data_IF_844909733460
#
_entry.id   IF_844909733460
#
_cell.length_a   1.000
_cell.length_b   1.000
_cell.length_c   1.000
_cell.angle_alpha   90.00
_cell.angle_beta   90.00
_cell.angle_gamma   90.00
#
_symmetry.space_group_name_H-M   'P 1'
#
loop_
_entity.id
_entity.type
_entity.pdbx_description
1 polymer ?
#
# COMPACT_ATOMS: atom_id res chain seq x y z
N UNK A 1 8.99 34.01 -50.13
CA UNK A 1 9.34 34.06 -48.23
C UNK A 1 8.58 32.56 -47.81
N UNK A 2 9.21 31.58 -47.53
CA UNK A 2 8.39 30.32 -46.62
C UNK A 2 8.16 30.52 -45.37
N UNK A 3 7.29 30.28 -45.01
CA UNK A 3 6.95 30.33 -43.61
C UNK A 3 7.81 28.73 -43.41
N UNK A 4 8.96 29.02 -42.42
CA UNK A 4 8.60 28.16 -41.66
C UNK A 4 7.57 27.49 -40.37
N UNK A 5 6.63 26.36 -40.45
CA UNK A 5 5.84 25.87 -39.82
C UNK A 5 7.00 24.67 -38.51
N UNK A 6 6.48 25.83 -37.40
CA UNK A 6 7.54 25.45 -36.37
C UNK A 6 6.78 24.04 -35.70
N UNK A 7 7.42 23.08 -35.98
CA UNK A 7 6.60 21.49 -35.37
C UNK A 7 6.57 22.32 -33.88
N UNK A 8 5.62 21.55 -33.55
CA UNK A 8 5.17 21.36 -31.81
C UNK A 8 6.25 20.26 -31.58
N UNK A 9 7.60 20.79 -30.60
CA UNK A 9 8.05 20.10 -29.67
C UNK A 9 7.80 19.17 -28.93
N UNK A 10 8.14 18.06 -29.01
CA UNK A 10 8.36 17.00 -27.63
C UNK A 10 8.28 17.54 -26.64
N UNK A 11 7.29 18.50 -25.43
CA UNK A 11 7.39 18.81 -24.38
C UNK A 11 6.75 18.41 -23.72
N UNK A 12 7.09 16.98 -22.88
CA UNK A 12 7.05 16.82 -21.35
C UNK A 12 5.84 16.22 -21.34
N UNK A 13 5.49 14.79 -21.11
CA UNK A 13 4.88 14.21 -20.25
C UNK A 13 5.42 14.07 -18.96
N UNK A 14 5.28 15.54 -18.17
CA UNK A 14 5.77 15.29 -16.79
C UNK A 14 4.44 15.57 -16.14
N UNK A 15 4.28 14.12 -15.65
CA UNK A 15 3.16 13.30 -14.95
C UNK A 15 3.60 14.66 -13.76
N UNK A 16 2.34 15.66 -13.01
CA UNK A 16 2.31 16.06 -12.19
C UNK A 16 2.19 15.06 -11.26
N UNK A 17 2.83 14.86 -10.35
CA UNK A 17 2.86 14.24 -9.45
C UNK A 17 1.98 14.73 -8.23
N UNK A 18 0.72 13.73 -7.92
CA UNK A 18 -0.32 13.86 -7.13
C UNK A 18 -0.22 13.95 -6.16
N UNK A 19 -1.30 14.35 -5.61
CA UNK A 19 -1.18 14.97 -3.74
C UNK A 19 -0.48 13.07 -3.16
N UNK A 20 -1.41 12.04 -3.40
CA UNK A 20 -1.16 10.71 -2.73
C UNK A 20 0.54 10.64 -3.42
N UNK A 21 0.80 10.94 -4.10
CA UNK A 21 2.35 10.12 -4.87
C UNK A 21 3.22 11.00 -4.03
N UNK A 22 3.03 11.92 -3.83
CA UNK A 22 4.15 13.16 -2.74
C UNK A 22 3.70 12.16 -1.65
N UNK A 23 2.45 12.10 -1.43
CA UNK A 23 2.13 11.86 0.56
C UNK A 23 2.68 10.68 0.28
N UNK A 24 2.74 9.47 -0.51
CA UNK A 24 3.64 8.20 -0.59
C UNK A 24 5.37 7.84 -0.05
N UNK A 25 5.75 9.21 -1.24
CA UNK A 25 6.75 9.65 -1.58
C UNK A 25 7.62 9.92 -0.13
N UNK A 26 6.78 11.00 0.62
CA UNK A 26 7.14 11.29 1.78
C UNK A 26 7.51 10.56 3.34
N UNK A 27 6.60 9.85 3.29
CA UNK A 27 6.52 8.72 4.02
C UNK A 27 7.49 7.52 3.49
N UNK A 28 8.31 7.05 2.44
CA UNK A 28 9.09 6.11 2.13
C UNK A 28 10.56 7.13 2.89
N UNK A 29 10.67 8.40 2.65
CA UNK A 29 11.51 9.02 2.76
C UNK A 29 11.70 9.59 4.47
N UNK A 30 10.60 8.96 5.56
CA UNK A 30 10.46 9.19 6.36
C UNK A 30 10.39 8.08 7.38
N UNK A 31 10.55 6.92 6.67
CA UNK A 31 10.64 5.43 7.10
C UNK A 31 11.10 5.14 8.41
N UNK A 32 12.49 5.53 8.38
CA UNK A 32 14.14 5.34 9.45
C UNK A 32 13.06 6.22 10.84
N UNK A 33 12.35 7.03 10.49
CA UNK A 33 11.73 7.97 11.53
C UNK A 33 11.15 7.66 12.82
N UNK A 34 10.59 6.15 13.00
CA UNK A 34 10.09 5.62 14.08
C UNK A 34 8.94 4.21 13.70
N UNK A 35 8.43 3.71 14.18
CA UNK A 35 7.05 2.33 14.01
C UNK A 35 6.75 2.85 13.37
N UNK A 36 5.75 3.85 14.03
CA UNK A 36 4.45 4.08 13.11
C UNK A 36 4.40 4.83 11.58
N UNK A 37 5.51 5.46 11.07
CA UNK A 37 5.25 5.67 9.73
C UNK A 37 6.40 4.05 8.99
N UNK A 38 7.01 3.73 9.66
CA UNK A 38 7.24 2.08 9.23
C UNK A 38 5.77 1.26 8.88
N UNK A 39 5.19 1.02 10.18
CA UNK A 39 3.75 0.47 9.77
C UNK A 39 2.61 0.63 9.37
N UNK A 40 3.06 2.41 8.78
CA UNK A 40 1.65 2.57 8.27
C UNK A 40 2.20 2.28 6.40
N UNK A 41 3.75 2.35 6.33
CA UNK A 41 4.21 2.11 4.84
C UNK A 41 4.44 0.84 4.74
N UNK A 42 4.15 -0.23 5.54
CA UNK A 42 3.91 -1.70 5.16
C UNK A 42 2.62 -2.51 5.26
N UNK A 43 1.74 -1.23 5.43
CA UNK A 43 0.35 -1.55 4.98
C UNK A 43 -0.19 -0.85 3.75
N UNK A 44 0.66 -0.48 3.33
CA UNK A 44 0.41 0.38 2.19
C UNK A 44 1.04 -0.80 1.35
N UNK A 45 2.33 -1.37 1.15
CA UNK A 45 3.07 -2.46 0.98
C UNK A 45 2.02 -3.80 0.31
N UNK A 46 1.74 -3.77 1.61
CA UNK A 46 0.79 -5.17 1.54
C UNK A 46 -1.02 -4.60 0.65
N UNK A 47 -1.06 -3.64 1.19
CA UNK A 47 -2.51 -3.24 0.38
C UNK A 47 -2.02 -3.49 -1.06
N UNK A 48 -0.81 -3.09 -2.13
CA UNK A 48 -0.49 -3.28 -3.10
C UNK A 48 -0.40 -4.43 -4.11
N UNK A 49 0.03 -5.19 -3.08
CA UNK A 49 0.00 -6.54 -3.11
C UNK A 49 -1.48 -7.34 -3.31
N UNK A 50 -2.08 -6.76 -2.62
CA UNK A 50 -3.97 -7.13 -2.50
C UNK A 50 -4.76 -6.80 -3.01
N UNK A 51 -4.17 -5.69 -4.30
CA UNK A 51 -4.83 -5.18 -5.46
C UNK A 51 -5.19 -4.10 -5.05
N UNK A 52 -5.30 -3.33 -3.99
CA UNK A 52 -5.75 -2.17 -3.10
C UNK A 52 -6.66 -2.15 -2.14
N UNK A 53 -7.18 -3.67 -2.01
CA UNK A 53 -8.16 -3.87 -0.73
C UNK A 53 -7.70 -5.26 -0.06
N UNK A 54 -8.11 -5.18 1.43
CA UNK A 54 -8.10 -6.29 1.77
C UNK A 54 -8.91 -6.12 3.38
N UNK A 55 -9.00 -7.50 4.28
CA UNK A 55 -10.00 -7.60 5.32
C UNK A 55 -8.90 -7.42 6.13
N UNK A 56 -9.13 -6.77 7.02
CA UNK A 56 -8.29 -6.47 8.61
C UNK A 56 -7.65 -7.79 8.94
N UNK A 57 -8.55 -9.00 9.53
CA UNK A 57 -7.94 -10.11 9.19
C UNK A 57 -7.04 -10.83 8.31
N UNK A 58 -7.10 -10.40 6.98
CA UNK A 58 -5.75 -10.91 6.01
C UNK A 58 -4.96 -9.80 6.30
N UNK A 59 -4.95 -8.82 5.96
CA UNK A 59 -4.32 -7.38 5.87
C UNK A 59 -3.07 -8.18 7.17
N UNK A 60 -3.51 -8.42 8.53
CA UNK A 60 -2.73 -8.88 9.60
C UNK A 60 -1.90 -10.26 9.30
N UNK A 61 -2.43 -11.07 8.91
CA UNK A 61 -1.89 -12.63 8.35
C UNK A 61 -0.72 -11.89 7.39
N UNK A 62 -0.74 -11.32 5.98
CA UNK A 62 -0.02 -10.59 5.37
C UNK A 62 1.02 -9.81 5.37
N UNK A 63 0.81 -8.88 6.69
CA UNK A 63 1.67 -8.57 7.52
C UNK A 63 3.16 -9.10 8.18
N UNK A 64 2.14 -10.07 8.86
CA UNK A 64 3.11 -11.03 9.62
C UNK A 64 4.13 -12.42 8.27
N UNK A 65 3.52 -12.33 7.33
CA UNK A 65 4.65 -12.69 6.50
C UNK A 65 5.48 -11.89 5.92
N UNK A 66 5.27 -10.39 5.75
CA UNK A 66 6.18 -9.74 4.98
C UNK A 66 7.05 -9.16 5.99
N UNK A 67 6.96 -9.37 7.60
CA UNK A 67 7.89 -9.62 8.70
C UNK A 67 8.76 -10.38 8.61
N UNK A 68 7.92 -11.76 7.97
CA UNK A 68 9.13 -13.26 8.24
C UNK A 68 9.84 -12.57 7.23
N UNK A 69 9.62 -12.30 6.63
CA UNK A 69 10.09 -12.22 4.89
C UNK A 69 11.71 -11.53 5.31
N UNK A 70 11.58 -10.29 6.64
CA UNK A 70 12.68 -9.61 6.57
C UNK A 70 13.26 -10.23 7.67
N UNK A 71 13.02 -11.02 8.34
CA UNK A 71 13.82 -12.30 9.34
C UNK A 71 13.38 -11.45 10.52
N UNK A 72 11.96 -11.33 10.86
CA UNK A 72 11.55 -10.53 12.31
C UNK A 72 10.53 -11.13 12.17
N UNK A 73 10.34 -11.94 12.25
CA UNK A 73 8.77 -12.65 12.22
C UNK A 73 8.17 -12.21 13.80
N UNK A 74 7.60 -10.93 13.75
CA UNK A 74 7.00 -10.34 14.90
C UNK A 74 5.62 -10.52 14.84
N UNK A 75 4.70 -10.85 16.03
CA UNK A 75 3.31 -10.84 16.05
C UNK A 75 2.84 -9.02 15.86
N UNK A 76 1.89 -8.92 14.53
CA UNK A 76 1.84 -7.47 13.96
C UNK A 76 0.60 -6.92 15.54
N UNK A 77 1.27 -5.90 16.01
CA UNK A 77 0.69 -5.33 17.92
C UNK A 77 -0.70 -4.51 16.86
N UNK A 78 -2.22 -5.43 17.21
CA UNK A 78 -3.43 -4.92 16.55
C UNK A 78 -3.64 -3.34 17.15
N UNK A 79 -2.68 -2.90 17.82
CA UNK A 79 -2.98 -1.49 18.53
C UNK A 79 -2.18 -0.18 17.50
N UNK A 80 -1.05 -0.83 17.46
CA UNK A 80 -0.10 0.28 16.22
C UNK A 80 -0.88 -0.74 14.65
N UNK A 81 -1.15 -1.44 14.65
CA UNK A 81 -2.16 -1.53 13.11
C UNK A 81 -3.44 -0.61 13.11
N UNK A 82 -4.12 -0.41 14.12
CA UNK A 82 -5.04 0.56 14.18
C UNK A 82 -4.95 1.65 13.63
N UNK A 83 -3.71 2.38 14.84
CA UNK A 83 -3.46 3.77 15.09
C UNK A 83 -2.65 3.91 13.57
N UNK A 84 -1.85 3.00 12.45
CA UNK A 84 -1.49 3.22 11.45
C UNK A 84 -2.57 3.35 10.39
N UNK A 85 -3.58 2.71 10.30
CA UNK A 85 -5.02 2.97 9.20
C UNK A 85 -5.84 4.09 9.67
N UNK A 86 -5.60 4.32 11.04
CA UNK A 86 -6.66 5.56 11.30
C UNK A 86 -5.53 6.88 10.60
N UNK A 87 -4.21 6.92 11.12
CA UNK A 87 -3.34 8.16 10.26
C UNK A 87 -3.39 8.14 9.10
N UNK A 88 -3.18 6.96 8.27
CA UNK A 88 -3.57 6.33 6.71
C UNK A 88 -4.73 7.08 6.11
N UNK A 89 -5.92 7.15 7.64
CA UNK A 89 -7.22 7.64 6.77
C UNK A 89 -7.52 9.05 6.91
N UNK A 90 -6.48 9.56 7.95
CA UNK A 90 -6.60 11.09 7.88
C UNK A 90 -5.45 11.85 7.01
N UNK A 91 -4.70 11.37 6.39
CA UNK A 91 -4.41 11.45 5.34
C UNK A 91 -4.52 11.21 3.98
N UNK A 92 -6.07 10.57 4.11
CA UNK A 92 -6.92 10.39 2.71
C UNK A 92 -6.05 9.34 1.84
N UNK A 93 -5.44 8.00 2.46
CA UNK A 93 -4.68 7.42 1.48
C UNK A 93 -5.33 5.74 1.77
N UNK A 94 -5.94 5.49 2.71
CA UNK A 94 -6.60 4.66 2.76
C UNK A 94 -8.27 5.03 3.01
N UNK A 95 -9.25 3.99 3.01
CA UNK A 95 -10.74 3.93 3.64
C UNK A 95 -10.78 2.86 3.94
N UNK A 96 -11.80 2.46 5.58
CA UNK A 96 -11.84 2.04 6.65
C UNK A 96 -13.16 1.37 6.76
N UNK A 97 -13.56 0.90 6.36
CA UNK A 97 -15.29 0.56 6.49
C UNK A 97 -15.63 -0.73 7.25
N UNK A 98 -16.42 -0.60 8.84
CA UNK A 98 -17.10 -2.23 8.86
C UNK A 98 -17.72 -2.52 7.95
N UNK A 99 -17.54 -3.87 7.56
CA UNK A 99 -18.60 -4.75 7.15
C UNK A 99 -18.50 -6.21 7.35
N UNK A 100 -19.42 -6.90 6.75
CA UNK A 100 -19.85 -8.15 7.39
C UNK A 100 -19.31 -9.21 6.27
N UNK A 101 -18.24 -9.56 7.18
CA UNK A 101 -17.98 -10.95 6.13
C UNK A 101 -17.96 -12.41 6.53
N UNK A 102 -18.49 -12.83 5.19
CA UNK A 102 -19.20 -13.69 5.23
C UNK A 102 -18.09 -14.80 5.56
N UNK A 103 -18.56 -16.12 6.19
CA UNK A 103 -17.59 -17.22 6.36
C UNK A 103 -17.37 -18.64 5.66
N UNK A 104 -16.73 -18.80 4.99
CA UNK A 104 -16.86 -20.07 3.96
C UNK A 104 -17.14 -21.31 4.67
N UNK A 105 -18.14 -22.39 5.13
CA UNK A 105 -18.13 -23.13 5.24
C UNK A 105 -18.51 -23.12 7.06
N UNK A 106 -19.20 -21.79 7.16
CA UNK A 106 -19.49 -21.52 8.69
C UNK A 106 -21.29 -21.14 8.89
N UNK A 107 -22.19 -21.63 9.53
CA UNK A 107 -23.02 -21.10 9.33
C UNK A 107 -23.23 -19.53 10.17
N UNK A 108 -22.59 -18.24 9.72
CA UNK A 108 -22.51 -17.36 10.31
C UNK A 108 -21.23 -16.36 9.52
N UNK A 109 -21.81 -14.78 10.11
CA UNK A 109 -20.93 -13.45 9.32
C UNK A 109 -19.86 -13.50 10.78
N UNK A 110 -19.09 -12.39 10.34
CA UNK A 110 -18.41 -11.71 10.95
C UNK A 110 -17.89 -10.32 11.13
N UNK A 111 -18.66 -9.56 11.84
CA UNK A 111 -17.78 -8.24 11.72
C UNK A 111 -16.14 -8.15 11.55
N UNK A 112 -15.62 -6.98 10.30
CA UNK A 112 -14.43 -6.82 10.01
C UNK A 112 -14.30 -5.43 9.54
N UNK A 113 -13.10 -4.91 9.66
CA UNK A 113 -13.37 -4.30 8.30
C UNK A 113 -12.49 -4.40 7.37
N UNK A 114 -13.30 -3.46 5.83
CA UNK A 114 -12.29 -3.53 4.98
C UNK A 114 -11.43 -2.28 4.49
N UNK A 115 -10.45 -2.57 4.30
CA UNK A 115 -9.55 -1.73 4.15
C UNK A 115 -9.11 -1.45 2.76
N UNK A 116 -9.27 -0.11 2.03
CA UNK A 116 -8.92 0.49 0.36
C UNK A 116 -8.55 1.51 0.39
N UNK A 117 -7.22 1.28 -0.72
CA UNK A 117 -6.43 2.34 -1.02
C UNK A 117 -7.69 3.36 -1.78
N UNK A 118 -7.55 4.70 -1.74
CA UNK A 118 -8.26 5.71 -2.26
C UNK A 118 -7.60 5.71 -3.38
N UNK A 119 -6.44 5.36 -3.96
CA UNK A 119 -5.59 5.59 -5.04
C UNK A 119 -4.67 4.52 -5.08
N UNK A 120 -4.99 3.43 -6.04
CA UNK A 120 -4.33 1.90 -6.26
C UNK A 120 -3.13 2.70 -6.81
N UNK A 121 -3.52 3.56 -8.22
CA UNK A 121 -2.33 3.63 -9.39
C UNK A 121 -1.16 4.50 -8.96
N UNK A 122 -1.88 5.41 -8.00
CA UNK A 122 -0.45 6.27 -7.64
C UNK A 122 -0.17 5.92 -6.62
N UNK A 123 -0.22 5.13 -5.58
CA UNK A 123 0.17 3.98 -4.30
C UNK A 123 0.95 3.41 -5.43
N UNK A 124 0.81 2.34 -5.91
CA UNK A 124 1.25 1.55 -7.07
C UNK A 124 3.03 2.28 -7.47
N UNK A 125 2.51 2.77 -8.36
CA UNK A 125 3.25 3.92 -9.14
C UNK A 125 4.34 4.38 -8.10
N UNK A 126 4.18 4.89 -7.53
CA UNK A 126 4.99 4.97 -6.04
C UNK A 126 5.89 4.32 -5.44
N UNK A 127 5.43 3.54 -4.85
CA UNK A 127 5.83 2.02 -4.68
C UNK A 127 6.59 1.09 -5.62
N UNK A 128 6.82 1.43 -6.68
CA UNK A 128 7.46 0.78 -8.04
C UNK A 128 8.62 0.36 -7.89
N UNK A 129 9.44 1.42 -7.21
CA UNK A 129 10.62 1.62 -7.00
C UNK A 129 10.94 1.01 -5.05
N UNK A 130 10.11 0.80 -4.34
CA UNK A 130 10.23 0.58 -2.92
C UNK A 130 11.10 -0.97 -3.03
N UNK A 131 12.09 -0.77 -2.09
CA UNK A 131 13.50 -2.24 -2.38
C UNK A 131 12.24 -3.49 -1.86
N UNK A 132 11.75 -3.05 -0.67
CA UNK A 132 11.41 -4.49 0.29
C UNK A 132 9.85 -4.83 -0.56
N UNK A 133 9.07 -4.18 -0.89
CA UNK A 133 8.05 -4.57 -1.98
C UNK A 133 8.71 -5.63 -2.92
N UNK A 134 9.86 -4.89 -3.92
CA UNK A 134 10.02 -5.46 -4.95
C UNK A 134 10.95 -6.65 -4.60
N UNK A 135 11.45 -7.11 -3.75
CA UNK A 135 12.18 -7.91 -2.91
C UNK A 135 10.84 -8.86 -2.42
N UNK A 136 10.35 -9.01 -1.48
CA UNK A 136 9.16 -9.86 -1.09
C UNK A 136 7.97 -10.03 -2.57
N UNK A 137 7.62 -9.67 -3.12
CA UNK A 137 7.09 -9.87 -4.22
C UNK A 137 7.92 -11.02 -5.45
N UNK A 138 8.93 -10.98 -5.40
CA UNK A 138 9.89 -11.45 -6.33
C UNK A 138 10.22 -12.57 -5.15
N UNK A 139 10.22 -12.74 -4.19
CA UNK A 139 10.02 -14.30 -3.30
C UNK A 139 8.80 -14.94 -3.35
N UNK A 140 7.53 -14.11 -3.38
CA UNK A 140 6.57 -15.03 -3.47
C UNK A 140 6.30 -15.64 -4.49
N UNK A 141 6.53 -14.88 -6.09
CA UNK A 141 6.40 -15.45 -7.14
C UNK A 141 7.43 -16.27 -7.07
N UNK A 142 8.86 -16.53 -6.61
CA UNK A 142 9.16 -18.38 -6.61
C UNK A 142 8.89 -18.91 -5.97
N UNK A 143 8.24 -19.17 -4.62
CA UNK A 143 7.53 -20.20 -4.23
C UNK A 143 6.17 -20.58 -4.58
N UNK A 144 5.49 -19.91 -5.26
CA UNK A 144 4.59 -19.76 -5.87
C UNK A 144 4.43 -21.00 -7.17
N UNK A 145 5.95 -21.31 -7.38
CA UNK A 145 6.03 -22.76 -8.60
C UNK A 145 6.45 -24.27 -7.85
#
# INVERSE_FOLDING_TARGET
MKEFKKSPKNIEMMCMETSIEKLVSEMLSSEKQGELPHAMLDVLRVLVINKGVSWRSELIQDLVLLYAFRGDPEAVDERELDEALRELGKKELVQVEERVKGTMGARGSTKDKLISLVDYVATQSTLSRDRTLISYMGQRAMNAK
#
